data_IF_653987760528
#
_entry.id   IF_653987760528
#
_cell.length_a   1.000
_cell.length_b   1.000
_cell.length_c   1.000
_cell.angle_alpha   90.00
_cell.angle_beta   90.00
_cell.angle_gamma   90.00
#
_symmetry.space_group_name_H-M   'P 1'
#
loop_
_entity.id
_entity.type
_entity.pdbx_description
1 polymer ?
#
# COMPACT_ATOMS: atom_id res chain seq x y z
N UNK A 1 -16.16 40.35 43.66
CA UNK A 1 -14.87 39.48 43.92
C UNK A 1 -13.45 40.20 43.31
N UNK A 2 -12.79 40.13 43.85
CA UNK A 2 -11.89 41.59 43.51
C UNK A 2 -10.96 41.18 42.45
N UNK A 3 -10.86 40.08 41.71
CA UNK A 3 -10.22 39.84 40.21
C UNK A 3 -10.28 40.86 39.15
N UNK A 4 -12.16 40.76 38.95
CA UNK A 4 -12.53 41.77 38.11
C UNK A 4 -11.85 43.42 37.96
N UNK A 5 -11.03 43.76 39.15
CA UNK A 5 -10.09 45.43 38.87
C UNK A 5 -9.08 45.34 38.38
N UNK A 6 -8.42 43.93 38.49
CA UNK A 6 -7.00 44.01 37.71
C UNK A 6 -6.82 43.18 36.15
N UNK A 7 -8.09 42.57 36.07
CA UNK A 7 -8.12 41.89 35.08
C UNK A 7 -9.23 41.43 33.94
N UNK A 8 -9.64 41.63 32.98
CA UNK A 8 -10.79 41.14 32.29
C UNK A 8 -10.75 39.78 31.10
N UNK A 9 -11.38 38.87 31.87
CA UNK A 9 -11.86 37.70 31.36
C UNK A 9 -12.68 37.62 30.34
N UNK A 10 -12.00 36.99 28.95
CA UNK A 10 -12.98 36.38 28.26
C UNK A 10 -13.02 35.40 27.82
N UNK A 11 -14.06 34.50 27.19
CA UNK A 11 -13.70 33.24 27.10
C UNK A 11 -13.22 33.45 25.64
N UNK A 12 -12.08 32.69 25.79
CA UNK A 12 -11.49 32.63 24.09
C UNK A 12 -11.72 30.83 23.81
N UNK A 13 -12.43 30.36 22.84
CA UNK A 13 -12.49 29.23 22.32
C UNK A 13 -10.54 28.53 21.90
N UNK A 14 -9.76 28.04 22.33
CA UNK A 14 -8.75 27.22 21.81
C UNK A 14 -8.74 26.29 21.98
N UNK A 15 -7.50 25.90 20.46
CA UNK A 15 -7.70 24.35 20.73
C UNK A 15 -6.82 23.66 21.78
N UNK A 16 -7.18 22.37 22.08
CA UNK A 16 -6.71 22.10 23.68
C UNK A 16 -5.24 21.22 23.30
N UNK A 17 -4.89 21.05 22.39
CA UNK A 17 -3.30 20.32 22.20
C UNK A 17 -3.03 20.77 20.77
N UNK A 18 -1.80 20.91 20.27
CA UNK A 18 -1.06 20.95 18.90
C UNK A 18 -0.11 19.84 18.80
N UNK A 19 -0.66 18.71 17.84
CA UNK A 19 0.39 17.67 17.76
C UNK A 19 1.28 18.18 16.60
N UNK A 20 2.36 17.68 16.47
CA UNK A 20 3.57 17.10 16.33
C UNK A 20 4.08 16.42 15.39
N UNK A 21 4.29 16.35 14.09
CA UNK A 21 4.97 14.76 13.40
C UNK A 21 6.46 15.73 12.88
N UNK A 22 7.38 15.10 12.76
CA UNK A 22 8.92 15.27 12.67
C UNK A 22 9.22 16.96 12.58
N UNK A 23 8.89 17.65 14.06
CA UNK A 23 9.39 18.32 14.71
C UNK A 23 8.06 19.72 14.21
N UNK A 24 7.26 19.41 13.11
CA UNK A 24 6.34 20.66 12.12
C UNK A 24 4.97 20.06 12.83
N UNK A 25 4.02 21.49 13.58
CA UNK A 25 2.30 20.90 13.30
C UNK A 25 1.84 20.01 12.48
N UNK A 26 1.43 19.37 12.45
CA UNK A 26 0.43 18.71 11.66
C UNK A 26 -1.09 18.29 12.05
N UNK A 27 -1.78 18.43 10.83
CA UNK A 27 -3.27 17.87 11.37
C UNK A 27 -3.92 16.44 10.30
N UNK A 28 -4.20 15.75 10.90
CA UNK A 28 -5.07 14.31 10.41
C UNK A 28 -6.19 14.19 9.83
N UNK A 29 -6.12 14.38 8.51
CA UNK A 29 -7.69 14.10 8.03
C UNK A 29 -8.10 12.68 7.73
N UNK A 30 -9.09 11.93 8.25
CA UNK A 30 -9.21 10.53 7.92
C UNK A 30 -9.86 10.57 6.70
N UNK A 31 -9.76 10.11 5.84
CA UNK A 31 -10.29 9.15 4.92
C UNK A 31 -10.68 7.94 4.31
N UNK A 32 -12.23 7.76 4.11
CA UNK A 32 -12.56 6.39 4.09
C UNK A 32 -12.61 6.33 2.17
N UNK A 33 -12.39 4.94 1.82
CA UNK A 33 -12.35 5.04 0.56
C UNK A 33 -14.27 4.37 0.33
N UNK A 34 -14.64 5.05 -0.92
CA UNK A 34 -16.05 4.13 -1.19
C UNK A 34 -15.97 2.87 -0.97
N UNK A 35 -17.33 2.31 -0.28
CA UNK A 35 -17.30 0.78 -0.68
C UNK A 35 -16.77 -0.09 -2.20
N UNK A 36 -15.87 -0.10 -2.40
CA UNK A 36 -16.03 -1.43 -4.27
C UNK A 36 -15.09 -0.26 -4.83
N UNK A 37 -14.47 0.88 -4.13
CA UNK A 37 -13.12 1.47 -4.55
C UNK A 37 -11.48 1.26 -4.06
N UNK A 38 -10.90 1.01 -5.31
CA UNK A 38 -9.57 0.83 -4.65
C UNK A 38 -8.82 1.83 -3.84
N UNK A 39 -8.02 1.27 -3.48
CA UNK A 39 -7.32 2.48 -2.60
C UNK A 39 -6.36 3.64 -3.48
N UNK A 40 -6.19 3.11 -4.38
CA UNK A 40 -5.23 3.76 -5.48
C UNK A 40 -6.35 4.73 -6.28
N UNK A 41 -7.37 4.54 -6.08
CA UNK A 41 -8.74 5.23 -7.18
C UNK A 41 -8.56 6.61 -5.96
N UNK A 42 -9.05 6.22 -4.87
CA UNK A 42 -9.30 6.88 -3.77
C UNK A 42 -7.94 7.60 -3.57
N UNK A 43 -7.02 7.61 -3.13
CA UNK A 43 -5.54 7.93 -2.84
C UNK A 43 -5.76 9.32 -4.12
N UNK A 44 -5.94 8.98 -5.05
CA UNK A 44 -5.72 9.62 -7.05
C UNK A 44 -6.92 10.67 -6.69
N UNK A 45 -8.29 10.09 -6.11
CA UNK A 45 -9.07 11.21 -5.96
C UNK A 45 -9.18 12.37 -4.60
N UNK A 46 -8.28 11.47 -3.92
CA UNK A 46 -7.90 12.80 -2.78
C UNK A 46 -6.80 13.57 -3.13
N UNK A 47 -6.01 13.39 -4.02
CA UNK A 47 -5.02 14.35 -4.18
C UNK A 47 -5.63 15.03 -5.15
N UNK A 48 -6.42 14.87 -5.70
CA UNK A 48 -7.22 16.23 -6.81
C UNK A 48 -7.94 17.14 -5.90
N UNK A 49 -8.74 16.31 -4.97
CA UNK A 49 -9.22 17.23 -4.04
C UNK A 49 -8.59 18.80 -3.35
N UNK A 50 -7.09 17.76 -3.30
CA UNK A 50 -6.40 18.79 -2.14
C UNK A 50 -5.49 19.36 -3.14
N UNK A 51 -5.38 19.21 -4.22
CA UNK A 51 -4.79 19.94 -5.69
C UNK A 51 -5.78 21.36 -5.55
N UNK A 52 -7.28 20.98 -5.60
CA UNK A 52 -8.26 22.02 -5.71
C UNK A 52 -8.26 23.05 -4.56
N UNK A 53 -8.23 22.70 -3.25
CA UNK A 53 -8.35 23.01 -2.25
C UNK A 53 -7.69 24.54 -2.05
N UNK A 54 -6.60 24.42 -2.62
CA UNK A 54 -5.80 25.41 -2.69
C UNK A 54 -4.97 25.72 -1.18
N UNK A 55 -4.32 24.75 -1.23
CA UNK A 55 -3.60 24.76 0.03
C UNK A 55 -2.24 26.09 0.14
N UNK A 56 -2.36 26.82 1.48
CA UNK A 56 -1.09 28.32 1.74
C UNK A 56 0.30 27.58 1.21
N UNK A 57 1.02 28.70 0.72
CA UNK A 57 2.75 28.44 0.74
C UNK A 57 3.40 27.73 2.02
N UNK A 58 3.66 26.56 2.02
CA UNK A 58 4.51 26.28 3.29
C UNK A 58 4.04 25.08 3.65
N UNK A 59 2.66 24.59 3.36
CA UNK A 59 1.70 23.36 3.88
C UNK A 59 1.85 22.74 2.49
N UNK A 60 2.20 21.32 3.40
CA UNK A 60 2.92 19.81 2.49
C UNK A 60 1.54 18.96 2.94
N UNK A 61 1.05 18.48 2.02
CA UNK A 61 -0.10 17.40 1.99
C UNK A 61 0.77 15.97 2.13
N UNK A 62 0.61 15.20 2.56
CA UNK A 62 1.12 13.84 2.22
C UNK A 62 -0.20 12.87 2.80
N UNK A 63 -0.21 11.57 1.71
CA UNK A 63 -1.40 10.33 2.28
C UNK A 63 -0.74 9.66 2.64
N UNK A 64 -1.23 9.06 4.07
CA UNK A 64 -0.36 8.14 5.08
C UNK A 64 -1.09 6.94 4.96
N UNK A 65 -0.99 5.85 6.27
CA UNK A 65 -1.90 5.31 5.96
C UNK A 65 -1.72 3.64 5.45
N UNK A 66 -2.64 2.87 5.24
CA UNK A 66 -2.34 2.10 4.48
C UNK A 66 -1.75 1.85 2.88
N UNK A 67 -2.51 2.91 2.42
CA UNK A 67 -1.98 3.15 0.91
C UNK A 67 -1.03 3.05 1.05
N UNK A 68 -0.23 3.74 1.56
CA UNK A 68 1.65 3.70 1.33
C UNK A 68 2.23 2.35 1.47
N UNK A 69 1.74 1.79 2.68
CA UNK A 69 2.48 0.30 2.89
C UNK A 69 2.29 -0.46 1.71
N UNK A 70 0.81 -0.11 1.46
CA UNK A 70 0.75 -1.13 0.61
C UNK A 70 1.73 -0.54 -0.89
N UNK A 71 1.96 0.60 -1.29
CA UNK A 71 2.72 1.15 -2.38
C UNK A 71 4.22 0.33 -2.46
N UNK A 72 4.25 0.43 -0.84
CA UNK A 72 6.16 0.05 -0.56
C UNK A 72 6.05 -1.49 -0.73
N UNK A 73 4.88 -2.08 0.11
CA UNK A 73 5.16 -3.51 -0.76
C UNK A 73 5.45 -3.93 -1.82
N UNK A 74 4.27 -3.35 -3.21
CA UNK A 74 4.26 -3.59 -4.24
C UNK A 74 5.78 -3.26 -5.06
N UNK A 75 6.12 -2.13 -4.68
CA UNK A 75 7.53 -1.32 -5.33
C UNK A 75 8.37 -2.63 -4.46
N UNK A 76 8.67 -3.08 -3.39
CA UNK A 76 9.41 -4.28 -3.23
C UNK A 76 9.47 -5.77 -3.59
N UNK A 77 8.52 -5.65 -4.17
CA UNK A 77 8.01 -6.92 -4.68
C UNK A 77 8.35 -7.11 -6.33
N UNK A 78 8.24 -5.71 -7.21
CA UNK A 78 8.75 -5.68 -8.41
C UNK A 78 9.97 -5.30 -8.59
N UNK A 79 10.76 -4.94 -7.30
CA UNK A 79 12.18 -5.16 -7.37
C UNK A 79 12.63 -6.61 -7.59
N UNK A 80 12.32 -6.90 -6.65
CA UNK A 80 12.31 -8.58 -6.20
C UNK A 80 12.15 -9.51 -7.26
N UNK A 81 10.82 -9.27 -8.26
CA UNK A 81 10.73 -10.25 -9.52
C UNK A 81 11.42 -9.86 -10.41
N UNK A 82 11.53 -8.25 -10.32
CA UNK A 82 12.72 -7.77 -11.86
C UNK A 82 14.14 -8.23 -11.77
N UNK A 83 14.52 -8.36 -10.70
CA UNK A 83 16.17 -8.58 -10.34
C UNK A 83 16.08 -10.21 -10.57
N UNK A 84 15.06 -10.63 -10.22
CA UNK A 84 14.66 -12.60 -10.35
C UNK A 84 14.65 -12.42 -12.19
N UNK A 85 14.10 -12.02 -12.75
CA UNK A 85 13.98 -12.26 -14.13
C UNK A 85 15.19 -11.34 -14.87
N UNK A 86 15.99 -10.75 -14.48
CA UNK A 86 17.44 -10.05 -15.00
C UNK A 86 18.33 -10.96 -14.42
N UNK A 87 18.09 -12.14 -13.86
CA UNK A 87 19.27 -13.21 -13.67
C UNK A 87 18.97 -14.27 -14.35
N UNK A 88 17.64 -14.33 -14.48
CA UNK A 88 17.02 -15.69 -15.20
C UNK A 88 17.26 -14.94 -16.51
N UNK A 89 17.37 -13.91 -17.23
CA UNK A 89 18.02 -13.48 -18.76
C UNK A 89 18.96 -13.79 -18.73
N UNK A 90 19.98 -13.47 -18.24
CA UNK A 90 21.73 -13.78 -17.85
C UNK A 90 21.61 -15.50 -17.86
N UNK A 91 20.92 -16.12 -17.15
CA UNK A 91 21.57 -17.47 -17.26
C UNK A 91 21.19 -18.19 -18.49
N UNK A 92 19.72 -18.17 -19.01
CA UNK A 92 19.38 -18.22 -20.09
C UNK A 92 19.98 -17.90 -21.36
N UNK A 93 20.69 -16.86 -21.40
CA UNK A 93 21.25 -15.99 -22.68
C UNK A 93 22.76 -16.70 -22.30
N UNK A 94 23.38 -17.33 -21.43
CA UNK A 94 24.61 -17.58 -21.20
C UNK A 94 24.26 -19.19 -21.87
N UNK A 95 23.00 -19.69 -21.57
CA UNK A 95 22.87 -21.22 -22.10
C UNK A 95 22.44 -21.43 -23.31
N UNK A 96 22.55 -20.39 -24.02
CA UNK A 96 21.66 -20.34 -25.39
C UNK A 96 22.83 -19.64 -26.44
N UNK A 97 23.43 -19.26 -25.71
CA UNK A 97 24.62 -18.31 -26.52
C UNK A 97 23.87 -17.38 -27.30
N UNK A 98 22.58 -16.45 -27.29
CA UNK A 98 21.53 -15.89 -27.92
C UNK A 98 20.70 -15.20 -27.12
N UNK A 99 20.60 -14.03 -26.23
CA UNK A 99 19.99 -13.61 -25.60
C UNK A 99 18.55 -13.34 -26.20
N UNK A 100 18.07 -13.51 -27.62
CA UNK A 100 16.60 -13.50 -28.04
C UNK A 100 16.13 -14.42 -27.95
N UNK A 101 16.75 -15.94 -27.93
CA UNK A 101 15.97 -16.76 -27.35
C UNK A 101 15.65 -16.96 -25.70
N UNK A 102 16.43 -16.10 -24.79
CA UNK A 102 15.93 -15.97 -23.50
C UNK A 102 14.55 -15.28 -23.10
N UNK A 103 14.79 -14.17 -24.10
CA UNK A 103 13.24 -13.45 -24.22
C UNK A 103 12.46 -14.02 -24.17
N UNK A 104 12.49 -14.54 -25.78
CA UNK A 104 11.02 -15.80 -26.44
C UNK A 104 10.83 -16.55 -24.95
N UNK A 105 11.64 -17.23 -24.09
CA UNK A 105 11.26 -18.34 -23.48
C UNK A 105 10.34 -17.47 -22.31
N UNK A 106 11.17 -16.81 -21.88
CA UNK A 106 10.08 -15.82 -20.66
C UNK A 106 9.40 -15.36 -21.15
N UNK A 107 9.22 -14.88 -22.25
CA UNK A 107 7.35 -14.03 -22.71
C UNK A 107 6.49 -15.76 -22.75
N UNK A 108 7.01 -16.54 -23.18
CA UNK A 108 6.17 -17.70 -23.51
C UNK A 108 5.84 -18.35 -21.89
N UNK A 109 6.42 -18.26 -20.75
CA UNK A 109 6.11 -18.70 -19.57
C UNK A 109 4.85 -18.21 -19.17
N UNK A 110 4.06 -16.99 -19.55
CA UNK A 110 3.27 -16.40 -18.71
C UNK A 110 1.68 -17.16 -19.06
N UNK A 111 2.12 -18.33 -19.82
CA UNK A 111 0.74 -18.89 -20.39
C UNK A 111 0.43 -20.04 -18.77
N UNK A 112 0.70 -19.66 -17.64
CA UNK A 112 0.19 -20.40 -17.11
C UNK A 112 -1.26 -20.51 -16.03
N UNK A 113 -1.71 -21.76 -16.26
CA UNK A 113 -3.26 -22.05 -16.40
C UNK A 113 -4.11 -21.58 -15.44
N UNK A 114 -5.37 -20.76 -15.94
CA UNK A 114 -6.22 -20.27 -15.02
C UNK A 114 -7.22 -21.32 -14.18
N UNK A 115 -6.76 -22.80 -13.92
CA UNK A 115 -7.59 -23.43 -13.42
C UNK A 115 -7.55 -23.72 -11.67
N UNK A 116 -6.51 -23.32 -11.40
CA UNK A 116 -6.45 -23.33 -10.02
C UNK A 116 -6.68 -21.84 -9.13
N UNK A 117 -6.64 -20.75 -9.70
CA UNK A 117 -6.95 -19.47 -9.74
C UNK A 117 -8.84 -19.80 -10.06
N UNK A 118 -9.21 -20.38 -10.87
CA UNK A 118 -11.04 -20.54 -10.54
C UNK A 118 -11.65 -21.26 -9.98
N UNK A 119 -10.63 -22.66 -9.32
CA UNK A 119 -10.97 -22.99 -7.85
C UNK A 119 -10.67 -22.52 -6.72
N UNK A 120 -9.95 -21.40 -6.82
CA UNK A 120 -9.85 -20.23 -5.55
C UNK A 120 -10.46 -19.27 -5.46
N UNK A 121 -11.05 -18.59 -6.41
CA UNK A 121 -12.17 -17.50 -6.58
C UNK A 121 -13.44 -17.93 -6.35
N UNK A 122 -13.71 -19.65 -6.52
CA UNK A 122 -14.94 -19.82 -6.25
C UNK A 122 -15.30 -20.19 -4.43
N UNK A 123 -13.98 -20.69 -3.78
CA UNK A 123 -14.22 -21.23 -2.29
C UNK A 123 -13.77 -19.92 -1.74
N UNK A 124 -13.11 -19.05 -1.50
CA UNK A 124 -12.92 -18.52 -0.64
C UNK A 124 -12.81 -16.46 -0.36
N UNK A 125 -13.11 -15.69 0.23
CA UNK A 125 -13.31 -14.44 0.57
C UNK A 125 -11.58 -14.65 1.19
N UNK A 126 -11.19 -13.57 0.16
CA UNK A 126 -9.48 -12.89 0.28
C UNK A 126 -9.59 -12.52 1.69
N UNK A 127 -9.37 -13.49 3.15
CA UNK A 127 -9.25 -12.90 4.25
C UNK A 127 -7.69 -13.73 4.69
N UNK A 128 -6.89 -12.78 4.87
CA UNK A 128 -5.39 -13.74 5.36
C UNK A 128 -5.31 -14.95 6.33
N UNK A 129 -4.94 -15.72 5.21
CA UNK A 129 -4.39 -17.09 5.67
C UNK A 129 -3.95 -16.49 7.30
N UNK A 130 -4.57 -17.01 8.22
CA UNK A 130 -3.59 -17.03 9.31
C UNK A 130 -3.39 -18.22 9.69
N UNK A 131 -1.65 -18.17 9.57
CA UNK A 131 -1.34 -19.77 10.00
C UNK A 131 -1.37 -20.02 11.32
N UNK A 132 -1.97 -20.83 10.72
CA UNK A 132 -2.22 -21.81 12.19
C UNK A 132 -2.01 -23.31 11.85
N UNK A 133 -0.43 -23.01 12.10
CA UNK A 133 0.13 -24.52 12.23
C UNK A 133 -0.04 -25.74 12.59
N UNK A 134 -0.88 -26.46 11.50
CA UNK A 134 -1.34 -28.01 11.99
C UNK A 134 -1.26 -28.35 11.04
N UNK A 135 0.18 -29.35 11.03
CA UNK A 135 0.25 -30.46 10.48
C UNK A 135 -0.60 -31.74 9.81
N UNK A 136 -0.93 -31.85 8.49
CA UNK A 136 -1.54 -33.31 8.05
C UNK A 136 -0.27 -33.19 7.31
N UNK A 137 0.92 -34.36 7.62
CA UNK A 137 1.24 -35.29 7.35
C UNK A 137 0.94 -36.52 6.80
N UNK A 138 0.54 -36.74 5.41
CA UNK A 138 0.58 -37.79 4.66
C UNK A 138 0.59 -38.90 5.81
N UNK A 139 -0.03 -39.90 5.87
CA UNK A 139 -0.27 -41.06 6.18
C UNK A 139 -0.86 -42.08 5.32
N UNK A 140 -0.39 -43.06 4.53
CA UNK A 140 -0.84 -44.27 3.81
C UNK A 140 -1.08 -45.48 4.80
N UNK A 141 -2.45 -45.65 4.86
CA UNK A 141 -3.04 -47.24 5.09
C UNK A 141 -2.33 -48.25 4.59
N UNK A 142 -2.27 -49.04 5.25
CA UNK A 142 -2.32 -50.13 4.78
C UNK A 142 -4.08 -50.90 5.06
#
# INVERSE_FOLDING_TARGET
APLSQVAHVHLKGVVPYVTHQNLVPYATIWLSPVPGEGLSVAARRADQVIAKAGLPPGVTSQIGGYYREQQKSFRQMLIILGAALLILLVLLGYQFGSQKAAIVAIVSSRSRRPGLFWRCWRAAPISTARRSSACCWYSPSP
#
